data_IF_775265730728
#
_entry.id   IF_775265730728
#
_cell.length_a   1.000
_cell.length_b   1.000
_cell.length_c   1.000
_cell.angle_alpha   90.00
_cell.angle_beta   90.00
_cell.angle_gamma   90.00
#
_symmetry.space_group_name_H-M   'P 1'
#
loop_
_entity.id
_entity.type
_entity.pdbx_description
1 polymer ?
#
# COMPACT_ATOMS: atom_id res chain seq x y z
N UNK A 1 7.47 9.93 -3.45
CA UNK A 1 6.50 11.23 -3.93
C UNK A 1 7.65 12.10 -4.05
N UNK A 2 8.91 12.71 -3.60
CA UNK A 2 9.47 13.28 -4.02
C UNK A 2 10.50 12.76 -5.35
N UNK A 3 10.58 12.00 -5.63
CA UNK A 3 10.76 11.52 -7.47
C UNK A 3 10.50 11.63 -8.18
N UNK A 4 8.81 11.54 -8.30
CA UNK A 4 7.87 12.04 -8.99
C UNK A 4 8.29 13.17 -9.41
N UNK A 5 8.01 13.82 -7.79
CA UNK A 5 7.96 15.49 -8.49
C UNK A 5 8.92 16.27 -8.80
N UNK A 6 10.95 15.26 -8.45
CA UNK A 6 12.04 16.19 -8.89
C UNK A 6 11.46 15.52 -10.26
N UNK A 7 11.26 13.98 -10.57
CA UNK A 7 11.25 14.03 -12.68
C UNK A 7 10.59 15.05 -13.00
N UNK A 8 9.25 15.37 -12.80
CA UNK A 8 8.10 16.47 -13.30
C UNK A 8 8.82 17.90 -13.07
N UNK A 9 9.83 18.44 -12.05
CA UNK A 9 10.66 19.33 -12.09
C UNK A 9 11.28 19.84 -13.01
N UNK A 10 12.04 18.53 -13.45
CA UNK A 10 12.68 18.32 -14.19
C UNK A 10 12.41 19.15 -15.93
N UNK A 11 11.33 18.03 -16.07
CA UNK A 11 10.60 18.47 -17.05
C UNK A 11 10.01 19.53 -17.38
N UNK A 12 10.03 20.85 -16.73
CA UNK A 12 9.34 22.03 -16.81
C UNK A 12 9.45 22.55 -17.86
N UNK A 13 10.50 22.75 -18.66
CA UNK A 13 10.27 22.86 -19.85
C UNK A 13 9.37 22.49 -21.19
N UNK A 14 9.13 21.27 -20.92
CA UNK A 14 8.35 20.18 -21.96
C UNK A 14 6.76 20.47 -21.42
N UNK A 15 6.76 20.99 -19.92
CA UNK A 15 5.49 21.15 -19.41
C UNK A 15 4.67 22.51 -19.29
N UNK A 16 6.29 23.22 -19.67
CA UNK A 16 5.79 24.90 -19.83
C UNK A 16 5.26 25.54 -18.87
N UNK A 17 5.34 24.67 -17.24
CA UNK A 17 5.12 25.07 -16.04
C UNK A 17 5.84 25.23 -15.17
N UNK A 18 6.28 25.21 -14.37
CA UNK A 18 6.61 24.71 -12.70
C UNK A 18 5.76 23.78 -12.16
N UNK A 19 6.24 22.57 -11.37
CA UNK A 19 5.15 21.86 -10.55
C UNK A 19 5.37 22.40 -9.05
N UNK A 20 4.21 22.19 -8.75
CA UNK A 20 3.87 23.21 -7.19
C UNK A 20 3.55 21.89 -6.56
N UNK A 21 3.83 21.58 -5.34
CA UNK A 21 3.98 20.73 -4.32
C UNK A 21 2.99 21.15 -2.85
N UNK A 22 1.85 20.81 -3.08
CA UNK A 22 0.69 21.36 -1.78
C UNK A 22 1.47 20.72 -0.19
N UNK A 23 1.42 21.79 0.75
CA UNK A 23 2.31 20.70 1.60
C UNK A 23 0.66 20.55 2.56
N UNK A 24 -0.50 21.56 3.06
CA UNK A 24 -1.21 21.55 3.82
C UNK A 24 -2.40 21.10 2.79
N UNK A 25 -3.79 20.78 3.15
CA UNK A 25 -4.92 20.73 2.43
C UNK A 25 -5.51 22.31 2.38
N UNK A 26 -5.40 23.33 3.28
CA UNK A 26 -5.10 24.88 2.60
C UNK A 26 -4.50 25.24 1.50
N UNK A 27 -3.16 25.08 1.39
CA UNK A 27 -2.81 25.07 0.10
C UNK A 27 -3.05 24.57 -1.06
N UNK A 28 -3.18 23.12 -0.69
CA UNK A 28 -4.52 22.61 -2.20
C UNK A 28 -5.08 23.44 -2.42
N UNK A 29 -6.49 23.88 -1.61
CA UNK A 29 -7.60 24.28 -1.96
C UNK A 29 -7.14 25.76 -2.79
N UNK A 30 -6.23 26.45 -2.10
CA UNK A 30 -5.76 27.58 -2.81
C UNK A 30 -4.83 27.76 -4.29
N UNK A 31 -3.96 26.21 -4.15
CA UNK A 31 -3.65 26.14 -5.56
C UNK A 31 -4.27 25.82 -6.40
N UNK A 32 -6.03 25.30 -6.19
CA UNK A 32 -6.83 24.97 -7.21
C UNK A 32 -7.97 26.07 -7.04
N UNK A 33 -7.89 27.16 -6.63
CA UNK A 33 -8.60 28.36 -7.11
C UNK A 33 -8.28 28.75 -8.45
N UNK A 34 -6.49 28.73 -8.61
CA UNK A 34 -6.43 29.31 -10.57
C UNK A 34 -7.49 28.55 -11.63
N UNK A 35 -8.10 29.80 -12.73
CA UNK A 35 -8.88 29.72 -13.37
C UNK A 35 -7.98 28.28 -14.35
N UNK A 36 -7.03 28.30 -14.59
CA UNK A 36 -6.50 27.08 -15.80
C UNK A 36 -4.97 26.71 -15.24
N UNK A 37 -4.81 25.93 -15.60
CA UNK A 37 -2.98 25.07 -15.97
C UNK A 37 -2.57 24.74 -14.56
N UNK A 38 -1.51 24.52 -14.32
CA UNK A 38 -0.71 24.36 -13.03
C UNK A 38 -0.37 22.34 -13.28
N UNK A 39 0.25 22.00 -12.55
CA UNK A 39 0.88 21.13 -12.07
C UNK A 39 0.91 20.82 -10.93
N UNK A 40 0.07 20.32 -9.61
CA UNK A 40 0.13 20.58 -8.49
C UNK A 40 0.42 19.28 -7.58
N UNK A 41 1.21 18.69 -7.25
CA UNK A 41 1.24 17.58 -6.38
C UNK A 41 1.27 17.61 -4.71
N UNK A 42 0.58 16.17 -4.37
CA UNK A 42 0.16 16.50 -3.29
C UNK A 42 -0.24 14.70 -2.79
N UNK A 43 -0.45 14.43 -1.72
CA UNK A 43 -0.73 13.25 -1.16
C UNK A 43 -2.29 12.67 -0.45
N UNK A 44 -2.95 11.74 -0.63
CA UNK A 44 -4.31 11.56 -1.04
C UNK A 44 -4.66 11.87 0.78
N UNK A 45 -3.78 12.04 1.90
CA UNK A 45 -3.87 11.83 3.18
C UNK A 45 -4.40 13.73 3.14
N UNK A 46 -4.22 14.36 2.00
CA UNK A 46 -4.53 15.76 2.38
C UNK A 46 -6.16 16.45 1.63
N UNK A 47 -6.67 14.82 1.17
CA UNK A 47 -8.47 14.83 0.73
C UNK A 47 -9.08 14.32 2.21
N UNK A 48 -8.97 14.64 3.35
CA UNK A 48 -9.61 14.08 4.73
C UNK A 48 -11.27 14.50 4.16
N UNK A 49 -12.04 14.29 5.51
CA UNK A 49 -13.05 14.73 5.38
C UNK A 49 -13.60 16.20 5.58
N UNK A 50 -14.70 16.32 4.26
CA UNK A 50 -15.02 17.61 4.21
C UNK A 50 -16.30 17.36 3.87
N UNK A 51 -16.83 18.61 4.37
CA UNK A 51 -18.52 19.27 4.27
C UNK A 51 -18.44 19.70 2.47
N UNK A 52 -17.32 20.62 2.45
CA UNK A 52 -17.65 21.38 1.26
C UNK A 52 -16.63 20.91 -0.02
N UNK A 53 -16.49 21.03 -1.43
CA UNK A 53 -15.83 20.40 -2.35
C UNK A 53 -14.20 21.67 -2.39
N UNK A 54 -13.40 20.72 -2.55
CA UNK A 54 -12.44 21.81 -2.73
C UNK A 54 -12.59 22.71 -4.16
N UNK A 55 -12.67 22.10 -4.88
CA UNK A 55 -13.04 22.99 -5.93
C UNK A 55 -14.17 21.90 -7.26
N UNK A 56 -15.10 22.47 -7.58
CA UNK A 56 -16.17 22.45 -8.61
C UNK A 56 -15.67 22.50 -9.97
N UNK A 57 -14.81 22.37 -10.26
CA UNK A 57 -13.89 22.81 -11.80
C UNK A 57 -14.08 21.87 -12.43
N UNK A 58 -14.42 21.76 -13.68
CA UNK A 58 -14.40 20.47 -14.50
C UNK A 58 -13.00 20.22 -15.72
N UNK A 59 -12.50 21.54 -15.33
CA UNK A 59 -11.00 21.10 -15.97
C UNK A 59 -9.99 20.63 -15.20
N UNK A 60 -9.64 19.71 -14.64
CA UNK A 60 -9.19 19.54 -13.55
C UNK A 60 -8.89 17.87 -14.02
N UNK A 61 -7.66 17.41 -14.00
CA UNK A 61 -7.68 15.96 -14.12
C UNK A 61 -6.38 15.49 -12.83
N UNK A 62 -6.98 14.12 -12.59
CA UNK A 62 -6.02 13.83 -11.26
C UNK A 62 -5.74 12.66 -11.58
N UNK A 63 -4.48 12.89 -11.29
CA UNK A 63 -3.45 11.15 -11.95
C UNK A 63 -2.79 11.01 -11.08
N UNK A 64 -3.30 9.52 -10.10
CA UNK A 64 -2.89 9.45 -9.11
C UNK A 64 -1.99 7.88 -9.74
N UNK A 65 -1.00 7.92 -9.15
CA UNK A 65 0.12 6.93 -9.32
C UNK A 65 -0.09 5.98 -7.87
N UNK A 66 0.07 4.72 -7.79
CA UNK A 66 0.06 3.79 -7.12
C UNK A 66 -1.20 3.67 -6.40
N UNK A 67 -2.09 3.84 -7.39
CA UNK A 67 -3.66 3.48 -7.47
C UNK A 67 -4.16 2.65 -6.55
N UNK A 68 -3.72 1.58 -6.60
CA UNK A 68 -4.02 0.31 -5.79
C UNK A 68 -4.06 0.69 -4.21
N UNK A 69 -2.96 1.63 -3.90
CA UNK A 69 -3.77 2.14 -2.53
C UNK A 69 -4.10 3.11 -2.21
N UNK A 70 -5.32 4.20 -3.34
CA UNK A 70 -6.44 4.56 -2.90
C UNK A 70 -7.34 3.79 -3.05
N UNK A 71 -7.59 2.69 -3.11
CA UNK A 71 -8.91 2.15 -2.94
C UNK A 71 -9.26 1.73 -1.61
N UNK A 72 -8.43 1.98 -0.50
CA UNK A 72 -9.51 1.95 0.82
C UNK A 72 -10.47 2.77 1.13
N UNK A 73 -11.74 2.34 1.04
CA UNK A 73 -12.71 3.37 1.30
C UNK A 73 -13.78 4.02 0.44
N UNK A 74 -14.63 3.02 -0.38
CA UNK A 74 -15.51 3.65 -0.62
C UNK A 74 -16.74 2.58 0.01
N UNK A 75 -16.65 1.91 0.85
CA UNK A 75 -17.30 1.25 1.77
C UNK A 75 -16.97 2.04 3.27
N UNK A 76 -17.95 2.26 3.82
CA UNK A 76 -18.36 2.95 5.56
C UNK A 76 -17.22 1.72 6.28
N UNK A 77 -16.47 1.87 6.97
CA UNK A 77 -15.94 1.33 8.25
C UNK A 77 -16.27 1.72 9.43
N UNK A 78 -16.53 1.34 9.92
CA UNK A 78 -17.30 1.70 11.48
C UNK A 78 -15.61 1.05 12.59
N UNK A 79 -15.33 2.12 12.92
CA UNK A 79 -14.38 1.87 14.35
C UNK A 79 -14.95 1.19 15.47
N UNK A 80 -14.09 0.14 15.81
CA UNK A 80 -14.87 -0.54 16.79
C UNK A 80 -15.16 0.19 18.16
N UNK A 81 -14.36 0.96 18.02
CA UNK A 81 -13.84 1.25 19.60
C UNK A 81 -14.89 2.72 19.75
N UNK A 82 -14.64 3.31 18.68
CA UNK A 82 -15.79 4.76 19.20
C UNK A 82 -16.94 5.03 17.96
N UNK A 83 -17.16 3.56 17.33
CA UNK A 83 -18.68 3.49 16.66
C UNK A 83 -18.10 4.85 15.58
N UNK A 84 -17.33 5.92 15.16
CA UNK A 84 -17.54 5.90 14.07
C UNK A 84 -17.14 5.76 12.63
N UNK A 85 -18.14 6.48 11.85
CA UNK A 85 -18.32 5.98 10.33
C UNK A 85 -16.96 6.64 9.51
N UNK A 86 -15.90 5.55 9.22
CA UNK A 86 -14.85 7.00 8.56
C UNK A 86 -14.83 5.86 7.00
N UNK A 87 -14.50 7.12 6.26
CA UNK A 87 -14.70 6.57 4.74
C UNK A 87 -13.12 6.41 4.42
N UNK A 88 -12.67 5.81 3.11
CA UNK A 88 -11.61 5.59 2.89
C UNK A 88 -10.71 6.91 2.02
N UNK A 89 -9.73 7.20 1.38
CA UNK A 89 -9.44 8.45 0.88
C UNK A 89 -9.82 8.48 -0.30
N UNK A 90 -10.02 7.66 -1.37
CA UNK A 90 -10.74 7.74 -2.40
C UNK A 90 -12.13 8.58 -2.79
N UNK A 91 -12.80 8.11 -1.39
CA UNK A 91 -14.02 8.55 -1.64
C UNK A 91 -13.88 10.55 -1.06
N UNK A 92 -12.51 10.90 -0.25
CA UNK A 92 -12.57 11.83 0.00
C UNK A 92 -12.02 12.57 -0.78
N UNK A 93 -11.35 12.05 -2.11
CA UNK A 93 -10.97 12.80 -3.15
C UNK A 93 -11.63 12.75 -4.28
N UNK A 94 -13.03 11.96 -4.64
CA UNK A 94 -13.93 12.42 -5.34
C UNK A 94 -14.57 12.97 -4.75
N UNK A 95 -15.33 13.52 -3.49
CA UNK A 95 -16.00 14.48 -3.06
C UNK A 95 -15.41 15.28 -2.78
N UNK A 96 -13.96 15.79 -2.92
CA UNK A 96 -13.64 17.07 -2.72
C UNK A 96 -13.50 17.68 -4.58
N UNK A 97 -13.66 16.67 -5.25
CA UNK A 97 -13.37 17.40 -6.93
C UNK A 97 -14.49 16.88 -7.67
N UNK A 98 -15.50 16.75 -7.27
CA UNK A 98 -16.59 16.03 -8.00
C UNK A 98 -16.29 15.85 -9.13
N UNK A 99 -16.28 17.09 -9.92
CA UNK A 99 -16.24 17.02 -11.70
C UNK A 99 -14.70 16.86 -11.98
N UNK A 100 -13.91 16.58 -11.56
CA UNK A 100 -12.79 16.28 -11.97
C UNK A 100 -12.90 14.95 -12.59
N UNK A 101 -11.48 14.73 -13.96
CA UNK A 101 -11.60 13.16 -14.11
C UNK A 101 -10.31 12.73 -13.41
N UNK A 102 -10.57 11.78 -13.68
CA UNK A 102 -9.95 10.79 -12.91
C UNK A 102 -8.56 9.39 -13.37
N UNK A 103 -7.78 9.37 -13.63
CA UNK A 103 -6.52 8.41 -14.24
C UNK A 103 -5.45 7.37 -13.46
N UNK A 104 -5.89 6.65 -13.06
CA UNK A 104 -5.31 5.52 -12.04
C UNK A 104 -4.10 4.64 -13.06
N UNK A 105 -2.67 4.96 -12.26
CA UNK A 105 -1.88 4.21 -12.80
C UNK A 105 -1.27 3.36 -11.60
N UNK A 106 -0.85 1.58 -12.11
CA UNK A 106 -0.65 1.32 -10.87
C UNK A 106 -0.24 -0.24 -11.39
N UNK A 107 1.13 -0.88 -11.03
CA UNK A 107 1.87 -2.25 -11.17
C UNK A 107 0.98 -3.40 -10.86
N UNK A 108 0.47 -2.88 -10.16
CA UNK A 108 -0.82 -3.88 -9.08
C UNK A 108 -2.01 -3.92 -8.83
N UNK A 109 -3.10 -3.74 -9.82
CA UNK A 109 -4.12 -3.83 -9.54
C UNK A 109 -5.02 -4.84 -8.69
N UNK A 110 -5.85 -4.71 -8.12
CA UNK A 110 -6.69 -5.23 -7.04
C UNK A 110 -8.44 -5.68 -7.48
N UNK A 111 -8.44 -6.20 -7.17
CA UNK A 111 -10.12 -7.18 -7.75
C UNK A 111 -10.19 -8.15 -7.04
N UNK A 112 -10.57 -7.47 -5.58
CA UNK A 112 -11.48 -8.44 -4.58
C UNK A 112 -12.65 -7.42 -4.02
N UNK A 113 -13.28 -8.23 -2.91
CA UNK A 113 -14.98 -7.71 -2.72
C UNK A 113 -14.66 -6.41 -2.35
N UNK A 114 -13.97 -5.60 -1.92
CA UNK A 114 -13.79 -4.71 -0.91
C UNK A 114 -13.06 -3.80 -1.55
N UNK A 115 -12.06 -3.93 -2.70
CA UNK A 115 -11.08 -3.24 -3.06
C UNK A 115 -11.01 -3.09 -4.76
N UNK A 116 -11.90 -2.56 -5.27
CA UNK A 116 -11.92 -2.41 -7.01
C UNK A 116 -11.47 -1.29 -7.61
N UNK A 117 -10.13 -1.41 -8.50
CA UNK A 117 -9.48 -0.75 -9.29
C UNK A 117 -10.85 0.21 -9.86
N UNK A 118 -11.44 -0.26 -11.23
CA UNK A 118 -12.27 0.05 -11.62
C UNK A 118 -13.25 0.83 -11.33
N UNK A 119 -14.13 0.47 -9.94
CA UNK A 119 -15.03 1.38 -9.09
C UNK A 119 -14.46 2.58 -8.90
N UNK A 120 -13.39 2.82 -8.97
CA UNK A 120 -12.65 4.39 -8.77
C UNK A 120 -12.41 4.81 -9.49
N UNK A 121 -11.30 4.47 -10.89
CA UNK A 121 -10.94 5.01 -11.63
C UNK A 121 -11.60 4.59 -13.01
N UNK A 122 -12.53 3.84 -13.19
CA UNK A 122 -13.34 3.23 -14.36
C UNK A 122 -12.52 2.42 -15.17
N UNK A 123 -12.96 1.66 -16.08
CA UNK A 123 -12.29 0.29 -17.02
C UNK A 123 -10.45 0.68 -17.09
N UNK A 124 -10.08 -0.54 -17.88
CA UNK A 124 -9.20 -0.18 -17.86
C UNK A 124 -8.71 0.26 -18.96
N UNK A 125 -7.73 1.56 -19.45
CA UNK A 125 -7.76 1.92 -20.40
C UNK A 125 -6.68 0.81 -21.58
N UNK A 126 -5.81 0.77 -20.76
CA UNK A 126 -4.38 -0.45 -21.21
C UNK A 126 -3.70 -0.73 -20.23
N UNK A 127 -3.51 -2.38 -20.13
CA UNK A 127 -2.56 -3.48 -19.59
C UNK A 127 -1.09 -3.59 -20.16
N UNK A 128 -0.07 -3.09 -19.47
CA UNK A 128 1.05 -3.58 -19.89
C UNK A 128 1.64 -4.77 -18.71
N UNK A 129 1.05 -6.02 -18.97
CA UNK A 129 1.57 -6.98 -18.01
C UNK A 129 3.31 -7.68 -17.50
N UNK A 130 3.53 -8.39 -17.18
CA UNK A 130 4.84 -8.89 -16.77
C UNK A 130 5.15 -9.89 -18.37
N UNK A 131 3.85 -10.58 -19.27
CA UNK A 131 3.77 -11.17 -20.05
C UNK A 131 4.57 -10.48 -21.15
N UNK A 132 4.04 -9.23 -21.76
CA UNK A 132 3.80 -8.60 -22.26
C UNK A 132 5.31 -7.61 -22.12
N UNK A 133 5.76 -7.61 -21.03
CA UNK A 133 7.36 -6.93 -20.68
C UNK A 133 8.50 -7.79 -21.23
N UNK A 134 8.05 -9.35 -20.94
CA UNK A 134 9.05 -10.02 -21.28
C UNK A 134 9.04 -10.01 -23.25
N UNK A 135 8.14 -10.21 -23.29
CA UNK A 135 8.10 -10.35 -25.10
C UNK A 135 8.82 -8.84 -25.94
N UNK A 136 8.78 -7.94 -25.20
CA UNK A 136 9.35 -6.91 -25.68
C UNK A 136 10.69 -6.64 -24.90
N UNK A 137 10.87 -7.44 -24.30
CA UNK A 137 12.77 -7.60 -23.84
C UNK A 137 12.61 -6.42 -22.66
N UNK A 138 11.50 -5.94 -21.80
CA UNK A 138 11.86 -4.80 -21.13
C UNK A 138 12.25 -5.28 -19.63
N UNK A 139 11.75 -6.88 -19.73
CA UNK A 139 12.22 -7.27 -18.20
C UNK A 139 12.43 -9.05 -18.76
N UNK A 140 13.02 -9.75 -17.73
CA UNK A 140 13.63 -10.85 -18.12
C UNK A 140 12.45 -12.19 -17.01
N UNK A 141 12.37 -13.07 -17.96
CA UNK A 141 11.77 -13.85 -17.84
C UNK A 141 11.72 -14.67 -15.91
N UNK A 142 10.59 -14.64 -15.19
CA UNK A 142 10.64 -15.08 -13.68
C UNK A 142 10.34 -16.58 -13.83
N UNK A 143 11.05 -17.37 -13.19
CA UNK A 143 11.44 -18.93 -12.93
C UNK A 143 10.86 -18.84 -11.63
N UNK A 144 9.99 -19.40 -11.25
CA UNK A 144 9.42 -19.52 -10.23
C UNK A 144 9.33 -21.20 -9.80
N UNK A 145 10.65 -21.54 -8.69
CA UNK A 145 10.98 -22.68 -8.23
C UNK A 145 10.69 -22.63 -6.65
N UNK A 146 9.40 -23.76 -6.38
CA UNK A 146 8.80 -24.19 -5.00
C UNK A 146 9.87 -24.84 -4.46
N UNK A 147 10.80 -24.74 -3.15
CA UNK A 147 11.56 -25.92 -2.68
C UNK A 147 11.11 -25.97 -1.05
N UNK A 148 10.84 -27.70 -0.90
CA UNK A 148 10.26 -27.40 0.35
C UNK A 148 11.63 -27.48 1.05
N UNK A 149 11.52 -26.93 2.06
CA UNK A 149 12.70 -27.11 3.26
C UNK A 149 12.20 -27.81 4.15
N UNK A 150 12.38 -29.05 3.76
CA UNK A 150 12.46 -29.69 5.41
C UNK A 150 12.87 -29.31 6.53
N UNK A 151 11.89 -29.08 7.86
CA UNK A 151 12.50 -28.28 9.24
C UNK A 151 12.29 -29.49 9.99
N UNK A 152 13.59 -30.23 10.41
CA UNK A 152 13.91 -31.02 11.58
C UNK A 152 14.73 -30.11 12.33
N UNK A 153 13.85 -29.90 13.64
CA UNK A 153 14.75 -29.47 14.84
C UNK A 153 15.42 -30.43 15.47
N UNK A 154 16.77 -30.49 15.62
CA UNK A 154 17.60 -31.20 16.52
C UNK A 154 16.78 -31.21 17.99
N UNK A 155 17.13 -32.29 18.33
CA UNK A 155 16.82 -32.42 19.89
C UNK A 155 18.08 -31.25 20.70
N UNK A 156 19.06 -31.12 20.85
CA UNK A 156 19.55 -30.04 21.28
C UNK A 156 19.03 -28.86 20.88
N UNK A 157 18.47 -28.33 19.84
CA UNK A 157 17.66 -27.29 19.36
C UNK A 157 16.16 -27.05 20.23
N UNK A 158 15.89 -28.20 20.49
CA UNK A 158 14.23 -27.95 21.39
C UNK A 158 14.39 -28.29 22.49
N UNK A 159 15.40 -28.64 23.31
CA UNK A 159 16.22 -28.32 24.68
C UNK A 159 16.52 -26.85 25.16
N UNK A 160 16.96 -26.25 24.22
CA UNK A 160 17.28 -24.98 24.41
C UNK A 160 16.13 -24.16 24.19
N UNK A 161 15.25 -24.33 23.26
CA UNK A 161 13.72 -23.31 22.98
C UNK A 161 13.00 -23.68 24.13
N UNK A 162 13.11 -24.74 24.74
CA UNK A 162 12.21 -25.45 26.19
C UNK A 162 12.52 -24.73 27.13
N UNK A 163 13.68 -24.90 27.39
CA UNK A 163 14.48 -23.82 28.33
C UNK A 163 14.40 -22.59 28.79
N UNK A 164 14.43 -22.00 27.18
CA UNK A 164 14.24 -20.39 27.17
C UNK A 164 12.68 -20.35 27.55
N UNK A 165 11.55 -20.97 27.03
CA UNK A 165 10.04 -20.84 27.24
C UNK A 165 10.07 -20.89 28.88
N UNK A 166 10.72 -21.91 29.51
CA UNK A 166 10.56 -21.61 30.75
C UNK A 166 11.20 -20.79 31.60
N UNK A 167 11.95 -20.00 31.02
CA UNK A 167 12.59 -18.93 31.78
C UNK A 167 11.72 -17.53 31.61
N UNK A 168 11.09 -17.58 30.61
CA UNK A 168 10.62 -16.42 30.29
C UNK A 168 9.06 -16.40 30.56
N UNK A 169 8.54 -17.61 31.05
CA UNK A 169 6.95 -17.80 31.69
C UNK A 169 7.01 -18.36 32.81
N UNK A 170 8.26 -17.87 33.88
CA UNK A 170 8.52 -18.30 35.30
C UNK A 170 7.93 -17.25 35.78
N UNK A 171 6.75 -18.07 36.53
CA UNK A 171 5.25 -17.44 37.49
C UNK A 171 4.35 -17.29 36.78
N UNK A 172 4.22 -17.91 35.17
CA UNK A 172 2.44 -17.72 34.68
C UNK A 172 1.84 -19.29 35.23
N UNK A 173 0.91 -19.42 34.87
CA UNK A 173 -0.24 -20.33 34.68
C UNK A 173 0.15 -21.78 34.09
N UNK A 174 -0.11 -22.86 34.27
CA UNK A 174 0.16 -23.95 33.64
C UNK A 174 -0.74 -23.99 31.94
N UNK A 175 -1.89 -23.21 31.83
CA UNK A 175 -2.59 -23.37 30.67
C UNK A 175 -1.58 -22.44 29.85
N UNK A 176 -1.44 -20.54 30.62
CA UNK A 176 -0.80 -19.69 29.76
C UNK A 176 0.76 -19.62 29.16
N UNK A 177 1.45 -21.24 29.86
CA UNK A 177 2.88 -21.92 29.54
C UNK A 177 2.51 -22.69 28.36
N UNK A 178 1.20 -23.49 28.58
CA UNK A 178 1.31 -24.56 27.56
C UNK A 178 0.64 -23.77 26.09
N UNK A 179 0.19 -22.68 25.94
CA UNK A 179 -0.14 -21.32 25.18
C UNK A 179 0.76 -20.75 24.57
N UNK A 180 1.50 -20.38 25.48
CA UNK A 180 3.33 -19.66 25.00
C UNK A 180 3.78 -20.77 24.16
N UNK A 181 3.93 -21.86 24.75
CA UNK A 181 4.67 -22.85 24.02
C UNK A 181 4.19 -23.35 22.95
N UNK A 182 2.82 -23.74 22.57
CA UNK A 182 2.34 -23.93 21.35
C UNK A 182 2.38 -22.68 20.55
N UNK A 183 2.58 -21.62 20.36
CA UNK A 183 2.68 -20.18 19.49
C UNK A 183 3.94 -19.88 19.53
N UNK A 184 5.05 -20.65 20.23
CA UNK A 184 6.57 -20.32 19.87
C UNK A 184 7.22 -21.30 19.45
N UNK A 185 6.69 -22.66 19.57
CA UNK A 185 7.47 -23.91 18.96
C UNK A 185 7.16 -23.95 17.42
N UNK A 186 5.71 -23.27 17.07
CA UNK A 186 5.49 -23.67 15.74
C UNK A 186 5.90 -23.20 14.73
N UNK A 187 6.48 -21.88 14.84
CA UNK A 187 6.67 -20.53 13.81
C UNK A 187 8.40 -19.89 13.84
N UNK A 188 8.36 -19.52 14.94
CA UNK A 188 9.89 -18.63 15.32
C UNK A 188 11.09 -19.88 15.16
N UNK A 189 10.92 -20.55 16.19
CA UNK A 189 11.89 -21.29 16.30
C UNK A 189 12.23 -22.21 15.13
N UNK A 190 11.52 -22.32 14.27
CA UNK A 190 11.54 -23.21 12.85
C UNK A 190 12.14 -22.01 11.93
N UNK A 191 11.88 -20.71 12.23
CA UNK A 191 11.68 -20.19 10.86
C UNK A 191 13.72 -19.64 11.01
N UNK A 192 13.80 -19.22 12.25
CA UNK A 192 15.53 -18.77 12.94
C UNK A 192 16.10 -19.94 13.32
N UNK A 193 16.60 -20.89 12.93
CA UNK A 193 17.22 -21.78 13.38
C UNK A 193 19.08 -21.90 12.22
N UNK A 194 19.54 -21.87 12.62
CA UNK A 194 20.91 -21.87 11.57
C UNK A 194 20.79 -22.60 11.21
N UNK A 195 20.56 -23.43 10.84
CA UNK A 195 20.61 -24.89 9.99
C UNK A 195 20.06 -24.36 8.68
N UNK A 196 18.77 -24.09 8.60
CA UNK A 196 17.74 -23.17 8.09
C UNK A 196 18.07 -22.31 7.32
N UNK A 197 18.85 -21.10 7.77
CA UNK A 197 19.39 -20.35 7.29
C UNK A 197 20.36 -20.64 6.47
N UNK A 198 21.69 -22.14 6.85
CA UNK A 198 22.18 -22.39 5.83
C UNK A 198 21.59 -22.98 4.69
N UNK A 199 20.58 -23.66 4.88
CA UNK A 199 19.78 -24.47 3.55
C UNK A 199 19.40 -22.95 2.63
N UNK A 200 18.77 -22.34 3.09
CA UNK A 200 18.35 -20.68 2.46
C UNK A 200 18.95 -19.98 1.67
N UNK A 201 20.59 -20.08 2.14
CA UNK A 201 21.50 -19.22 2.11
C UNK A 201 22.27 -19.89 0.68
N UNK A 202 22.13 -21.18 -0.20
CA UNK A 202 22.65 -22.10 -0.88
C UNK A 202 21.87 -22.22 -1.88
#
# INVERSE_FOLDING_TARGET
DDQLFSTFSMCKGLIRQTPVQANSREELQRLLQRASGGVIFTTLQKFGETAEPLTTRTNVVVMADEAHRSQYGFKAKVDAKTGEIGYGFAKYMRDALPNASFIGFTGTPIEADDVNTPAVFGNYIDVYDITRAVEDGATVPIYYESRLARIELDEAEKQKIDAEVNDLTEGDSEEDKERFKRKWTTVEALVGSDRRLARVAK
#
